data_IF_018269464901
#
_entry.id   IF_018269464901
#
_cell.length_a   1.000
_cell.length_b   1.000
_cell.length_c   1.000
_cell.angle_alpha   90.00
_cell.angle_beta   90.00
_cell.angle_gamma   90.00
#
_symmetry.space_group_name_H-M   'P 1'
#
loop_
_entity.id
_entity.type
_entity.pdbx_description
1 polymer ?
#
# COMPACT_ATOMS: atom_id res chain seq x y z
N UNK A 1 3.76 -9.31 20.25
CA UNK A 1 4.04 -8.06 19.00
C UNK A 1 3.91 -8.19 17.88
N UNK A 2 4.91 -9.27 17.49
CA UNK A 2 5.40 -10.34 15.86
C UNK A 2 4.14 -11.19 15.63
N UNK A 3 3.27 -11.85 15.68
CA UNK A 3 1.98 -12.28 15.43
C UNK A 3 1.00 -11.63 15.08
N UNK A 4 1.00 -10.32 16.13
CA UNK A 4 0.13 -9.61 15.89
C UNK A 4 -0.14 -8.46 14.65
N UNK A 5 1.14 -7.85 14.35
CA UNK A 5 2.07 -7.16 13.48
C UNK A 5 1.73 -8.04 12.24
N UNK A 6 2.06 -9.14 11.88
CA UNK A 6 2.20 -9.89 11.09
C UNK A 6 0.75 -9.84 10.68
N UNK A 7 -0.29 -10.31 11.23
CA UNK A 7 -1.77 -10.28 11.08
C UNK A 7 -2.45 -9.05 10.35
N UNK A 8 -1.89 -8.18 11.28
CA UNK A 8 -2.27 -6.86 11.07
C UNK A 8 -1.68 -5.95 9.69
N UNK A 9 0.20 -6.54 9.28
CA UNK A 9 0.22 -6.32 7.85
C UNK A 9 -0.15 -7.16 6.51
N UNK A 10 -0.05 -7.94 7.12
CA UNK A 10 -0.39 -8.91 6.06
C UNK A 10 -2.02 -9.35 5.74
N UNK A 11 -2.61 -9.21 6.45
CA UNK A 11 -4.26 -9.24 6.16
C UNK A 11 -5.31 -8.48 6.27
N UNK A 12 -5.09 -7.42 7.34
CA UNK A 12 -5.99 -5.92 8.07
C UNK A 12 -5.91 -4.95 7.17
N UNK A 13 -4.69 -4.47 7.14
CA UNK A 13 -3.83 -3.89 6.28
C UNK A 13 -4.71 -3.43 4.72
N UNK A 14 -4.02 -4.71 3.85
CA UNK A 14 -4.56 -5.34 2.67
C UNK A 14 -5.96 -5.17 2.57
N UNK A 15 -6.58 -5.70 3.40
CA UNK A 15 -8.36 -5.78 3.53
C UNK A 15 -8.98 -4.35 3.69
N UNK A 16 -8.59 -3.90 4.54
CA UNK A 16 -8.90 -1.72 4.52
C UNK A 16 -8.70 -1.33 3.16
N UNK A 17 -7.60 -1.64 2.92
CA UNK A 17 -6.93 -0.64 1.30
C UNK A 17 -8.18 -1.38 0.44
N UNK A 18 -8.17 -2.60 0.17
CA UNK A 18 -9.39 -2.93 -1.17
C UNK A 18 -11.13 -2.14 -0.46
N UNK A 19 -10.74 -2.63 0.69
CA UNK A 19 -12.42 -1.64 1.14
C UNK A 19 -12.94 -0.19 0.78
N UNK A 20 -11.48 0.66 0.63
CA UNK A 20 -11.43 1.67 1.00
C UNK A 20 -11.72 1.71 -0.96
N UNK A 21 -10.92 1.24 -1.40
CA UNK A 21 -11.29 1.22 -3.25
C UNK A 21 -12.63 0.78 -3.49
N UNK A 22 -13.20 -0.45 -3.28
CA UNK A 22 -14.20 -0.57 -3.05
C UNK A 22 -15.10 0.87 -2.92
N UNK A 23 -15.37 0.80 -1.81
CA UNK A 23 -16.13 2.41 -0.95
C UNK A 23 -15.86 3.54 -2.10
N UNK A 24 -14.95 4.13 -3.11
CA UNK A 24 -14.85 4.47 -3.67
C UNK A 24 -15.81 4.36 -4.91
N UNK A 25 -16.03 3.57 -5.16
CA UNK A 25 -17.04 3.14 -6.62
C UNK A 25 -18.70 3.12 -5.86
N UNK A 26 -18.74 2.73 -4.40
CA UNK A 26 -19.89 2.97 -4.28
C UNK A 26 -20.35 4.52 -3.69
N UNK A 27 -19.56 5.04 -3.60
CA UNK A 27 -19.85 6.57 -3.12
C UNK A 27 -20.97 7.62 -4.12
N UNK A 28 -22.06 6.85 -4.83
CA UNK A 28 -23.13 7.47 -4.91
C UNK A 28 -24.22 6.72 -3.82
N UNK A 29 -23.70 5.67 -3.33
CA UNK A 29 -25.19 5.43 -2.20
C UNK A 29 -24.66 5.99 -0.84
N UNK A 30 -25.91 6.17 -0.50
CA UNK A 30 -26.26 7.22 0.79
C UNK A 30 -25.20 6.54 2.18
N UNK A 31 -25.71 5.41 2.29
CA UNK A 31 -24.63 4.64 3.33
C UNK A 31 -23.06 4.95 3.25
N UNK A 32 -22.67 5.07 2.47
CA UNK A 32 -20.86 5.03 2.00
C UNK A 32 -20.66 6.40 2.01
N UNK A 33 -20.71 6.63 3.69
CA UNK A 33 -19.98 8.44 3.90
C UNK A 33 -18.78 8.46 4.13
N UNK A 34 -18.03 9.67 3.87
CA UNK A 34 -16.54 10.09 4.24
C UNK A 34 -15.82 9.04 5.68
N UNK A 35 -16.52 8.99 6.54
CA UNK A 35 -16.37 8.35 7.77
C UNK A 35 -16.14 6.88 7.40
N UNK A 36 -17.28 6.17 6.99
CA UNK A 36 -17.49 4.68 6.57
C UNK A 36 -15.70 4.52 5.41
N UNK A 37 -15.83 5.26 4.51
CA UNK A 37 -15.09 4.62 3.33
C UNK A 37 -13.45 4.98 3.94
N UNK A 38 -13.03 5.76 4.51
CA UNK A 38 -11.93 6.30 5.57
C UNK A 38 -11.48 5.67 6.82
N UNK A 39 -12.76 6.05 7.57
CA UNK A 39 -12.12 5.96 8.82
C UNK A 39 -11.12 4.31 9.45
N UNK A 40 -11.45 3.34 8.57
CA UNK A 40 -11.22 2.19 9.05
C UNK A 40 -9.44 2.22 8.74
N UNK A 41 -9.05 2.45 7.18
CA UNK A 41 -7.95 3.13 7.07
C UNK A 41 -7.35 4.02 8.00
N UNK A 42 -7.89 5.39 8.33
CA UNK A 42 -7.02 6.28 9.18
C UNK A 42 -6.99 4.94 10.48
N UNK A 43 -7.88 4.27 11.45
CA UNK A 43 -7.81 3.21 12.26
C UNK A 43 -6.52 2.68 11.82
N UNK A 44 -6.41 1.97 11.26
CA UNK A 44 -5.41 0.97 10.74
C UNK A 44 -3.84 1.79 11.30
N UNK A 45 -4.14 2.76 9.99
CA UNK A 45 -2.65 3.57 10.25
C UNK A 45 -2.45 3.96 11.33
N UNK A 46 -3.22 4.70 12.26
CA UNK A 46 -3.13 5.14 13.36
C UNK A 46 -2.13 4.08 14.22
N UNK A 47 -3.37 2.40 13.96
CA UNK A 47 -2.83 1.84 14.85
C UNK A 47 -1.00 0.76 14.88
N UNK A 48 -0.66 0.97 12.94
CA UNK A 48 0.26 0.39 13.06
C UNK A 48 1.33 1.78 13.54
N UNK A 49 1.13 2.71 13.30
CA UNK A 49 2.18 3.72 13.85
C UNK A 49 2.13 3.53 15.14
N UNK A 50 1.31 3.57 16.73
CA UNK A 50 1.13 3.08 17.79
C UNK A 50 2.22 1.74 18.33
N UNK A 51 1.93 0.66 17.40
CA UNK A 51 2.66 -0.41 17.45
C UNK A 51 4.34 -0.10 17.33
N UNK A 52 4.44 0.88 16.10
CA UNK A 52 5.90 1.09 15.94
C UNK A 52 6.38 1.72 17.13
N UNK A 53 5.92 2.98 17.34
CA UNK A 53 6.17 4.02 18.55
C UNK A 53 6.29 3.29 19.93
N UNK A 54 5.39 2.15 20.69
CA UNK A 54 5.18 1.17 21.56
C UNK A 54 6.55 0.30 21.39
N UNK A 55 6.85 -0.74 20.27
CA UNK A 55 8.02 -1.15 19.73
C UNK A 55 9.54 -0.74 19.90
N UNK A 56 9.92 -0.78 21.22
CA UNK A 56 11.04 -0.33 21.53
C UNK A 56 12.57 -1.09 21.34
N UNK A 57 12.37 -2.07 20.60
CA UNK A 57 13.10 -2.78 20.06
C UNK A 57 13.99 -2.76 18.69
N UNK A 58 15.49 -2.74 18.37
CA UNK A 58 16.43 -2.60 17.47
C UNK A 58 15.16 -3.30 16.57
N UNK A 59 15.38 -2.39 15.82
CA UNK A 59 14.06 -3.51 14.37
C UNK A 59 15.35 -4.38 13.82
N UNK A 60 15.80 -5.81 13.82
CA UNK A 60 15.97 -6.77 13.19
C UNK A 60 15.69 -6.01 11.90
N UNK A 61 16.56 -6.19 10.81
CA UNK A 61 16.26 -5.78 9.73
C UNK A 61 15.29 -7.33 8.64
N UNK A 62 14.31 -7.51 8.81
CA UNK A 62 13.76 -7.99 7.73
C UNK A 62 14.07 -8.37 6.73
N UNK A 63 15.07 -9.40 6.46
CA UNK A 63 15.63 -9.39 5.44
C UNK A 63 14.24 -10.05 4.56
N UNK A 64 14.07 -9.27 3.52
CA UNK A 64 12.66 -9.69 2.78
C UNK A 64 13.42 -10.48 1.66
N UNK A 65 12.31 -11.41 2.01
CA UNK A 65 12.66 -13.14 1.53
C UNK A 65 12.49 -12.79 -0.50
N UNK A 66 12.70 -13.20 -1.59
CA UNK A 66 12.01 -13.29 -2.79
C UNK A 66 11.04 -13.66 -2.94
N UNK A 67 10.36 -14.44 -2.08
CA UNK A 67 9.22 -14.87 -1.80
C UNK A 67 8.12 -14.09 -1.38
N UNK A 68 8.69 -13.01 -0.24
CA UNK A 68 7.62 -11.85 0.29
C UNK A 68 7.42 -10.69 -1.09
N UNK A 69 8.49 -10.74 -1.94
CA UNK A 69 8.69 -9.77 -3.02
C UNK A 69 7.96 -10.19 -3.99
N UNK A 70 7.87 -11.33 -3.81
CA UNK A 70 6.71 -11.83 -5.09
C UNK A 70 5.56 -12.06 -4.60
N UNK A 71 5.15 -11.87 -3.58
CA UNK A 71 3.61 -11.73 -2.70
C UNK A 71 3.61 -10.30 -2.83
N UNK A 72 3.99 -9.39 -2.53
CA UNK A 72 4.02 -8.35 -2.87
C UNK A 72 3.54 -7.25 -4.26
N UNK A 73 4.69 -8.10 -5.36
CA UNK A 73 3.72 -7.98 -6.26
C UNK A 73 2.76 -8.27 -7.22
N UNK A 74 1.95 -9.80 -6.36
CA UNK A 74 0.92 -10.22 -7.09
C UNK A 74 -0.02 -9.82 -6.27
N UNK A 75 -0.07 -8.67 -4.95
CA UNK A 75 -1.20 -8.02 -4.31
C UNK A 75 -0.77 -6.56 -5.37
N UNK A 76 -0.05 -6.05 -5.52
CA UNK A 76 -0.16 -4.68 -6.24
C UNK A 76 -0.89 -5.20 -7.78
N UNK A 77 0.09 -6.22 -8.32
CA UNK A 77 -1.66 -6.72 -9.84
C UNK A 77 -2.82 -6.81 -9.38
N UNK A 78 -2.97 -7.92 -8.21
CA UNK A 78 -4.38 -7.58 -7.79
C UNK A 78 -5.18 -6.56 -7.51
N UNK A 79 -4.65 -5.22 -6.67
CA UNK A 79 -5.07 -4.04 -6.54
C UNK A 79 -5.31 -3.37 -8.25
N UNK A 80 -4.45 -3.62 -9.40
CA UNK A 80 -4.48 -3.37 -10.80
C UNK A 80 -5.79 -4.08 -11.19
N UNK A 81 -5.83 -5.53 -10.78
CA UNK A 81 -7.17 -6.02 -11.70
C UNK A 81 -8.29 -5.50 -10.98
N UNK A 82 -8.91 -5.44 -9.78
CA UNK A 82 -9.69 -4.93 -9.12
C UNK A 82 -9.84 -4.00 -9.64
N UNK A 83 -9.40 -2.92 -9.40
CA UNK A 83 -9.63 -1.37 -9.80
C UNK A 83 -10.22 -1.33 -11.58
N UNK A 84 -9.54 -1.67 -11.89
CA UNK A 84 -9.46 -1.79 -13.36
C UNK A 84 -11.24 -2.70 -14.11
N UNK A 85 -11.18 -3.92 -13.18
CA UNK A 85 -13.16 -4.50 -12.93
C UNK A 85 -13.76 -3.65 -12.67
N UNK A 86 -13.31 -2.75 -11.30
CA UNK A 86 -14.74 -1.76 -10.89
C UNK A 86 -14.47 -0.83 -11.72
N UNK A 87 -13.82 0.07 -12.56
CA UNK A 87 -13.95 0.57 -13.82
C UNK A 87 -14.52 0.07 -14.62
N UNK A 88 -14.76 -1.00 -15.17
CA UNK A 88 -15.38 -1.37 -16.02
C UNK A 88 -16.85 -1.91 -15.68
N UNK A 89 -17.36 -2.50 -14.80
CA UNK A 89 -18.10 -2.96 -14.17
C UNK A 89 -18.98 -2.28 -13.39
N UNK A 90 -18.60 -1.14 -12.85
CA UNK A 90 -19.46 -0.46 -11.61
C UNK A 90 -19.58 0.91 -12.44
N UNK A 91 -18.64 1.09 -13.43
CA UNK A 91 -18.55 2.74 -13.92
C UNK A 91 -16.64 3.73 -13.13
N UNK A 92 -17.50 4.84 -12.68
CA UNK A 92 -16.21 6.40 -12.61
C UNK A 92 -16.39 6.18 -11.01
N UNK A 93 -15.39 5.59 -10.45
CA UNK A 93 -15.19 6.33 -9.08
C UNK A 93 -14.96 7.59 -8.34
N UNK A 94 -15.00 8.02 -7.66
CA UNK A 94 -15.32 9.29 -6.91
C UNK A 94 -13.84 9.98 -6.76
N UNK A 95 -12.51 9.20 -6.88
CA UNK A 95 -11.39 9.59 -6.83
C UNK A 95 -10.63 9.29 -8.40
N UNK A 96 -10.19 10.43 -8.32
CA UNK A 96 -9.13 10.70 -9.70
C UNK A 96 -8.25 9.32 -9.95
N UNK A 97 -7.54 9.02 -9.12
CA UNK A 97 -6.63 7.97 -8.87
C UNK A 97 -6.59 6.88 -9.64
N UNK A 98 -8.29 6.68 -9.25
CA UNK A 98 -8.75 5.16 -9.30
C UNK A 98 -9.57 5.09 -10.89
N UNK A 99 -9.56 5.81 -11.52
CA UNK A 99 -10.35 6.27 -12.73
C UNK A 99 -9.12 5.94 -13.72
N UNK A 100 -9.59 4.90 -14.78
CA UNK A 100 -8.70 4.16 -15.56
C UNK A 100 -8.44 5.10 -16.63
N UNK A 101 -9.40 6.28 -16.86
CA UNK A 101 -9.69 7.21 -17.86
C UNK A 101 -8.67 8.62 -17.64
N UNK A 102 -8.27 8.44 -16.28
CA UNK A 102 -7.34 9.73 -16.25
C UNK A 102 -5.64 9.24 -16.20
N UNK A 103 -5.24 10.55 -16.31
CA UNK A 103 -3.61 10.54 -16.12
C UNK A 103 -2.95 10.23 -15.13
N UNK A 104 -3.81 10.88 -13.98
CA UNK A 104 -3.68 10.38 -12.91
C UNK A 104 -3.60 8.93 -12.45
N UNK A 105 -4.30 7.96 -12.20
CA UNK A 105 -3.98 6.82 -12.67
C UNK A 105 -2.65 6.09 -12.92
N UNK A 106 -2.81 6.31 -14.04
CA UNK A 106 -1.67 6.02 -15.09
C UNK A 106 0.12 6.35 -14.61
N UNK A 107 0.05 7.55 -13.99
CA UNK A 107 0.95 8.40 -12.88
C UNK A 107 1.36 7.62 -12.10
N UNK A 108 0.56 7.27 -11.08
CA UNK A 108 1.27 6.79 -9.56
C UNK A 108 0.99 4.90 -10.15
N UNK A 109 0.73 4.34 -11.26
CA UNK A 109 1.68 3.05 -11.90
C UNK A 109 2.53 3.44 -12.17
N UNK A 110 3.27 4.51 -12.79
CA UNK A 110 4.53 4.82 -13.38
C UNK A 110 5.75 4.87 -11.91
N UNK A 111 4.78 6.00 -11.41
CA UNK A 111 5.76 6.57 -10.47
C UNK A 111 6.20 5.57 -8.94
N UNK A 112 5.30 4.59 -8.66
CA UNK A 112 5.27 3.75 -7.83
C UNK A 112 6.75 2.56 -8.14
N UNK A 113 6.53 2.04 -9.43
CA UNK A 113 7.94 1.45 -9.56
C UNK A 113 9.34 2.20 -9.44
N UNK A 114 8.96 3.48 -9.67
CA UNK A 114 10.48 4.08 -10.11
C UNK A 114 10.62 4.60 -8.47
N UNK A 115 9.58 4.89 -7.32
CA UNK A 115 10.26 5.07 -5.91
C UNK A 115 10.97 3.90 -5.59
N UNK A 116 10.54 2.55 -5.80
CA UNK A 116 11.37 1.36 -5.05
C UNK A 116 12.62 1.47 -5.79
N UNK A 117 12.74 1.24 -7.12
CA UNK A 117 14.17 1.63 -7.76
C UNK A 117 15.18 2.71 -7.15
N UNK A 118 14.52 3.80 -6.93
CA UNK A 118 15.55 5.08 -6.56
C UNK A 118 15.99 4.47 -4.98
N UNK A 119 14.98 4.18 -4.07
CA UNK A 119 15.58 3.40 -2.77
C UNK A 119 16.52 2.23 -2.94
N UNK A 120 16.11 1.67 -3.38
CA UNK A 120 17.68 0.52 -3.93
C UNK A 120 18.53 1.21 -4.40
N UNK A 121 18.71 1.99 -4.84
CA UNK A 121 19.89 2.85 -5.53
C UNK A 121 20.51 3.45 -4.42
N UNK A 122 19.64 4.41 -3.90
CA UNK A 122 20.25 4.97 -2.37
C UNK A 122 20.72 3.81 -1.38
N UNK A 123 20.19 2.76 -1.56
CA UNK A 123 20.59 1.57 -0.20
C UNK A 123 22.16 1.23 -0.91
N UNK A 124 22.61 1.20 -2.35
CA UNK A 124 23.59 1.06 -2.69
C UNK A 124 24.32 1.78 -3.00
N UNK A 125 24.00 2.99 -2.82
CA UNK A 125 25.31 4.33 -3.03
C UNK A 125 25.35 4.17 -1.40
N UNK A 126 25.11 4.44 -0.50
CA UNK A 126 25.44 4.16 1.09
C UNK A 126 26.17 2.86 1.13
N UNK A 127 26.20 2.07 1.02
CA UNK A 127 27.10 1.02 1.31
C UNK A 127 28.33 0.98 0.44
N UNK A 128 28.42 1.53 -1.17
CA UNK A 128 29.58 1.80 -1.76
C UNK A 128 30.61 2.94 -0.90
N UNK A 129 29.96 3.99 -0.02
CA UNK A 129 30.34 4.88 0.30
C UNK A 129 30.98 4.07 1.77
N UNK A 130 30.22 3.52 2.48
CA UNK A 130 31.49 2.52 4.02
C UNK A 130 32.36 1.89 3.08
N UNK A 131 31.96 1.31 2.12
CA UNK A 131 33.59 0.06 1.75
C UNK A 131 34.89 0.99 1.13
N UNK A 132 34.73 2.31 1.28
CA UNK A 132 35.54 3.25 0.61
C UNK A 132 36.32 3.62 1.65
N UNK A 133 35.92 3.83 3.09
CA UNK A 133 36.39 4.16 4.56
C UNK A 133 36.95 3.47 5.39
N UNK A 134 37.25 2.33 4.74
CA UNK A 134 37.92 0.74 5.48
C UNK A 134 39.01 0.56 4.48
#
# INVERSE_FOLDING_TARGET
MRKLEYVVMNFIFPAVVIYTIVCDFLYEHEWVTFGLQFGPLFATIAFIILMVLLDSRDSEDIEETEADKKAGQNRVIFIIVLIISLNIFWGQPQMSVLNITRFEFWLVFIILPLMNKFDYKKRTDNARSEKRTF
#
